data_IF_784096472954
#
_entry.id   IF_784096472954
#
_cell.length_a   1.000
_cell.length_b   1.000
_cell.length_c   1.000
_cell.angle_alpha   90.00
_cell.angle_beta   90.00
_cell.angle_gamma   90.00
#
_symmetry.space_group_name_H-M   'P 1'
#
loop_
_entity.id
_entity.type
_entity.pdbx_description
1 polymer ?
#
# COMPACT_ATOMS: atom_id res chain seq x y z
N UNK A 1 5.45 0.50 -9.28
CA UNK A 1 6.29 0.18 -7.89
C UNK A 1 6.15 1.46 -7.17
N UNK A 2 7.10 1.68 -6.21
CA UNK A 2 7.18 2.44 -5.07
C UNK A 2 8.45 3.18 -5.09
N UNK A 3 9.18 3.22 -6.06
CA UNK A 3 11.08 3.48 -5.96
C UNK A 3 10.75 5.33 -6.39
N UNK A 4 11.07 6.27 -5.92
CA UNK A 4 10.85 7.70 -6.47
C UNK A 4 9.44 8.17 -6.06
N UNK A 5 8.86 7.76 -5.16
CA UNK A 5 7.61 7.89 -5.48
C UNK A 5 7.36 9.32 -4.22
N UNK A 6 6.20 9.94 -4.31
CA UNK A 6 6.30 10.93 -2.93
C UNK A 6 5.50 9.97 -2.06
N UNK A 7 5.58 10.34 -0.51
CA UNK A 7 5.27 10.25 0.33
C UNK A 7 3.48 11.38 0.38
N UNK A 8 2.80 10.23 0.40
CA UNK A 8 1.19 10.76 0.48
C UNK A 8 0.19 10.24 1.66
N UNK A 9 -0.56 11.57 2.07
CA UNK A 9 -1.45 11.10 2.81
C UNK A 9 -3.23 11.28 2.35
N UNK A 10 -4.05 10.46 3.71
CA UNK A 10 -5.42 11.29 3.17
C UNK A 10 -5.73 12.83 2.64
N UNK A 11 -5.04 13.32 3.46
CA UNK A 11 -5.47 14.91 3.08
C UNK A 11 -4.81 15.66 2.75
N UNK A 12 -3.78 14.96 1.55
CA UNK A 12 -2.67 15.35 1.07
C UNK A 12 -2.82 14.62 -0.43
N UNK A 13 -3.77 13.66 -1.32
CA UNK A 13 -3.85 12.95 -1.77
C UNK A 13 -5.42 13.57 -3.30
N UNK A 14 -5.19 15.06 -3.09
CA UNK A 14 -6.26 15.89 -4.11
C UNK A 14 -5.15 15.48 -5.73
N UNK A 15 -6.59 14.38 -6.21
CA UNK A 15 -6.92 14.21 -7.96
C UNK A 15 -5.08 14.04 -8.18
N UNK A 16 -4.72 13.38 -7.75
CA UNK A 16 -3.57 12.44 -8.61
C UNK A 16 -3.47 11.27 -9.21
N UNK A 17 -4.46 10.78 -9.16
CA UNK A 17 -4.62 9.02 -9.34
C UNK A 17 -5.46 9.06 -10.85
N UNK A 18 -4.68 8.50 -12.01
CA UNK A 18 -4.68 8.40 -13.49
C UNK A 18 -5.87 6.90 -13.38
N UNK A 19 -5.95 6.65 -12.54
CA UNK A 19 -6.83 5.08 -12.98
C UNK A 19 -7.43 4.82 -11.05
N UNK A 20 -8.72 5.17 -11.52
CA UNK A 20 -9.75 5.63 -10.24
C UNK A 20 -10.37 4.26 -9.70
N UNK A 21 -9.98 2.88 -10.41
CA UNK A 21 -10.09 1.62 -9.59
C UNK A 21 -8.88 1.11 -8.93
N UNK A 22 -7.83 2.10 -8.80
CA UNK A 22 -6.56 1.86 -8.54
C UNK A 22 -6.15 2.45 -6.68
N UNK A 23 -7.87 3.55 -6.81
CA UNK A 23 -7.36 4.14 -5.31
C UNK A 23 -7.88 3.42 -4.37
N UNK A 24 -9.04 2.07 -4.17
CA UNK A 24 -9.22 1.34 -3.45
C UNK A 24 -8.30 0.59 -2.69
N UNK A 25 -6.98 0.35 -3.17
CA UNK A 25 -5.98 -0.29 -2.67
C UNK A 25 -5.05 0.60 -2.38
N UNK A 26 -4.89 1.48 -2.08
CA UNK A 26 -4.22 2.89 -1.43
C UNK A 26 -4.82 3.47 -0.27
N UNK A 27 -4.99 2.64 0.60
CA UNK A 27 -5.51 2.70 1.84
C UNK A 27 -4.01 2.77 2.86
N UNK A 28 -4.20 4.21 3.86
CA UNK A 28 -2.95 4.85 4.28
C UNK A 28 -2.07 5.43 3.81
N UNK A 29 -1.23 5.91 4.88
CA UNK A 29 -0.34 6.88 4.06
C UNK A 29 0.62 6.01 3.74
N UNK A 30 1.59 6.09 2.43
CA UNK A 30 2.23 5.23 1.63
C UNK A 30 3.42 6.01 0.23
N UNK A 31 4.43 5.44 -0.10
CA UNK A 31 5.33 6.25 -1.03
C UNK A 31 4.33 5.69 -2.78
N UNK A 32 3.44 6.20 -2.44
CA UNK A 32 2.05 5.80 -3.72
C UNK A 32 2.24 6.52 -5.46
N UNK A 33 2.61 5.65 -6.04
CA UNK A 33 2.75 5.25 -7.56
C UNK A 33 1.02 5.99 -8.00
N UNK A 34 0.95 6.85 -9.27
CA UNK A 34 -0.31 7.51 -10.00
C UNK A 34 -0.99 5.78 -10.33
N UNK A 35 -0.77 5.14 -11.03
CA UNK A 35 -1.28 3.73 -11.16
C UNK A 35 -0.72 2.98 -9.72
N UNK A 36 -1.31 1.70 -9.86
CA UNK A 36 -1.70 0.77 -8.49
C UNK A 36 -0.53 0.38 -7.90
N UNK A 37 -1.02 0.40 -6.84
CA UNK A 37 0.62 0.06 -5.94
C UNK A 37 0.68 -1.57 -5.61
N UNK A 38 1.78 -2.16 -5.59
CA UNK A 38 1.95 -3.22 -4.98
C UNK A 38 2.26 -3.71 -3.65
N UNK A 39 2.41 -3.26 -3.28
CA UNK A 39 2.89 -2.99 -1.46
C UNK A 39 2.12 -1.93 -1.06
N UNK A 40 1.14 -2.29 0.24
CA UNK A 40 1.20 -1.55 1.54
C UNK A 40 1.31 -1.79 2.77
N UNK A 41 2.48 -1.55 3.54
CA UNK A 41 2.40 -1.86 4.46
C UNK A 41 2.32 -1.18 5.99
N UNK A 42 1.58 0.11 5.46
CA UNK A 42 0.33 1.05 6.81
C UNK A 42 -0.94 1.09 6.26
N UNK A 43 -1.36 0.15 5.68
CA UNK A 43 -2.52 -0.14 5.04
C UNK A 43 -3.36 -0.56 6.86
N UNK A 44 -4.42 -0.88 6.30
CA UNK A 44 -5.34 -0.89 7.50
C UNK A 44 -5.06 -2.82 7.89
N UNK A 45 -5.14 -2.86 9.33
CA UNK A 45 -4.95 -3.65 10.04
C UNK A 45 -6.12 -4.61 10.15
N UNK A 46 -6.49 -5.94 8.74
CA UNK A 46 -7.55 -6.81 9.05
C UNK A 46 -7.31 -7.71 9.44
N UNK A 47 -7.89 -8.40 10.42
CA UNK A 47 -8.19 -9.45 11.33
C UNK A 47 -8.14 -10.68 10.43
N UNK A 48 -8.93 -10.89 9.29
CA UNK A 48 -9.48 -12.19 8.62
C UNK A 48 -9.32 -11.19 7.19
N UNK A 49 -9.40 -12.63 6.30
CA UNK A 49 -9.36 -12.55 4.69
C UNK A 49 -10.93 -11.63 4.58
N UNK A 50 -10.71 -10.49 3.38
CA UNK A 50 -11.79 -9.79 3.33
C UNK A 50 -11.77 -9.36 1.88
N UNK A 51 -12.99 -8.80 1.55
CA UNK A 51 -12.89 -8.33 0.56
C UNK A 51 -12.26 -6.75 -0.14
N UNK A 52 -11.84 -6.26 1.50
CA UNK A 52 -11.58 -4.67 1.56
C UNK A 52 -9.57 -4.85 0.65
N UNK A 53 -9.76 -3.76 0.21
CA UNK A 53 -8.45 -3.96 -0.67
C UNK A 53 -7.75 -3.08 0.35
N UNK A 54 -8.17 -2.29 0.96
CA UNK A 54 -7.14 -1.17 2.09
C UNK A 54 -6.21 -1.86 3.10
N UNK A 55 -6.20 -3.37 2.55
CA UNK A 55 -5.18 -4.22 3.64
C UNK A 55 -3.79 -3.95 3.70
N UNK A 56 -2.69 -4.43 4.94
CA UNK A 56 -1.77 -4.41 4.65
C UNK A 56 -1.18 -5.32 3.96
N UNK A 57 -0.59 -5.21 2.60
CA UNK A 57 -0.48 -6.27 1.51
C UNK A 57 0.64 -5.92 0.55
N UNK A 58 1.60 -7.40 0.66
CA UNK A 58 2.05 -7.39 -0.65
C UNK A 58 2.00 -8.40 -1.70
N UNK A 59 1.32 -7.73 -2.69
CA UNK A 59 0.93 -8.32 -4.39
C UNK A 59 1.62 -9.64 -4.37
N UNK A 60 2.85 -8.80 -5.09
CA UNK A 60 4.36 -9.57 -5.61
C UNK A 60 4.31 -11.32 -4.67
N UNK A 61 4.12 -11.36 -3.28
CA UNK A 61 4.28 -12.18 -2.87
C UNK A 61 3.20 -13.03 -2.38
N UNK A 62 1.93 -12.54 -2.60
CA UNK A 62 0.72 -13.45 -2.08
C UNK A 62 -0.35 -13.43 -3.42
N UNK A 63 0.37 -12.73 -4.23
CA UNK A 63 -0.52 -12.62 -5.71
C UNK A 63 -2.08 -12.17 -5.76
N UNK A 64 -2.04 -11.15 -4.44
CA UNK A 64 -3.44 -10.96 -4.23
C UNK A 64 -3.30 -9.76 -3.28
N UNK A 65 -4.56 -8.34 -3.76
CA UNK A 65 -4.32 -7.22 -2.56
C UNK A 65 -5.11 -8.04 -1.68
N UNK A 66 -6.13 -9.15 -1.69
CA UNK A 66 -7.18 -9.68 -0.12
C UNK A 66 -6.90 -10.61 0.60
N UNK A 67 -5.72 -10.77 0.79
CA UNK A 67 -4.33 -11.53 1.57
C UNK A 67 -3.57 -10.18 2.28
N UNK A 68 -4.27 -10.09 3.38
CA UNK A 68 -3.47 -9.39 4.48
C UNK A 68 -2.29 -9.83 4.94
N UNK A 69 -1.58 -9.10 5.56
CA UNK A 69 -0.02 -9.88 6.56
C UNK A 69 -0.88 -9.26 8.42
N UNK A 70 -0.59 -10.25 8.79
CA UNK A 70 -0.60 -10.17 10.15
C UNK A 70 0.67 -9.71 11.21
N UNK A 71 1.47 -8.99 10.69
CA UNK A 71 2.85 -8.43 10.80
C UNK A 71 3.27 -7.90 9.76
N UNK A 72 4.05 -6.65 9.97
CA UNK A 72 5.05 -5.55 9.09
C UNK A 72 5.99 -5.26 10.19
N UNK A 73 7.03 -4.60 9.45
CA UNK A 73 8.23 -4.32 10.26
C UNK A 73 8.98 -3.95 9.21
N UNK A 74 9.27 -2.70 9.26
CA UNK A 74 10.77 -2.17 8.10
C UNK A 74 11.77 -1.89 9.21
N UNK A 75 12.79 -1.88 9.03
CA UNK A 75 14.36 -1.64 9.54
C UNK A 75 15.22 -1.03 8.59
N UNK A 76 15.87 -0.20 8.54
CA UNK A 76 17.13 0.38 7.75
C UNK A 76 18.61 -0.15 8.87
N UNK A 77 19.98 -0.41 8.18
CA UNK A 77 21.32 -0.48 8.73
C UNK A 77 21.77 -0.07 7.90
N UNK A 78 23.04 0.83 8.53
CA UNK A 78 23.91 1.59 8.19
C UNK A 78 24.45 0.43 6.88
N UNK A 79 24.80 1.21 5.87
CA UNK A 79 25.82 0.24 4.90
C UNK A 79 27.28 1.20 5.06
N UNK A 80 28.38 0.50 5.92
CA UNK A 80 29.29 0.74 6.70
C UNK A 80 30.25 -0.13 5.91
#
# INVERSE_FOLDING_TARGET
ESNNKPFKTKDNHNNEFDDKDCEKYKEGPWWLEKSCIWVNLNGKYLKEKTSDYGGIYWYTWQTSYRVTLKKTTMMIRRII
#
